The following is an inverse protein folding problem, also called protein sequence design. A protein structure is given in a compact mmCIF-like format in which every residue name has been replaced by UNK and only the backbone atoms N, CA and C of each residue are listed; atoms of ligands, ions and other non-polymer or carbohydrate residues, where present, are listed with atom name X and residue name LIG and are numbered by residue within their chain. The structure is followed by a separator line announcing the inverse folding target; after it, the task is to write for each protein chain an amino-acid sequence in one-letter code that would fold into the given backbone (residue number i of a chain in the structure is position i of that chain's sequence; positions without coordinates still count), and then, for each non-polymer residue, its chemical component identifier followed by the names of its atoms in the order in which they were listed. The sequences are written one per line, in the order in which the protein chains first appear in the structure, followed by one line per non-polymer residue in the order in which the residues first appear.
data_IF_967080912791
#
_entry.id   IF_967080912791
#
_cell.length_a   1.000
_cell.length_b   1.000
_cell.length_c   1.000
_cell.angle_alpha   90.00
_cell.angle_beta   90.00
_cell.angle_gamma   90.00
#
_symmetry.space_group_name_H-M   'P 1'
#
loop_
_entity.id
_entity.type
_entity.pdbx_description
1 polymer ?
#
# COMPACT_ATOMS: atom_id res chain seq x y z
N UNK A 1 25.99 -48.78 -13.13
CA UNK A 1 26.04 -47.55 -13.36
C UNK A 1 24.97 -46.61 -13.75
N UNK A 2 24.17 -47.50 -15.15
CA UNK A 2 23.21 -46.75 -15.13
C UNK A 2 21.97 -46.46 -14.58
N UNK A 3 21.75 -47.57 -13.71
CA UNK A 3 20.66 -47.26 -13.01
C UNK A 3 20.96 -46.07 -11.65
N UNK A 4 22.29 -46.20 -11.35
CA UNK A 4 22.69 -45.01 -10.66
C UNK A 4 22.26 -43.49 -11.15
N UNK A 5 22.31 -43.47 -11.79
CA UNK A 5 21.96 -41.75 -12.86
C UNK A 5 20.49 -41.83 -12.88
N UNK A 6 20.23 -42.67 -12.98
CA UNK A 6 18.40 -43.05 -13.53
C UNK A 6 17.99 -42.26 -11.96
N UNK A 7 18.62 -43.16 -10.76
CA UNK A 7 17.94 -42.79 -9.62
C UNK A 7 18.13 -41.42 -8.78
N UNK A 8 19.45 -41.15 -9.55
CA UNK A 8 19.82 -39.30 -9.27
C UNK A 8 19.32 -38.79 -9.98
N UNK A 9 19.42 -38.68 -11.40
CA UNK A 9 17.81 -37.88 -12.00
C UNK A 9 16.46 -37.55 -11.59
N UNK A 10 15.83 -38.76 -10.94
CA UNK A 10 14.30 -38.59 -10.17
C UNK A 10 14.44 -38.56 -9.10
N UNK A 11 15.75 -38.39 -8.27
CA UNK A 11 15.95 -37.68 -7.18
C UNK A 11 15.81 -35.93 -6.78
N UNK A 12 16.58 -35.87 -8.32
CA UNK A 12 16.67 -34.46 -8.52
C UNK A 12 15.33 -33.78 -8.60
N UNK A 13 14.89 -34.22 -9.55
CA UNK A 13 13.36 -33.93 -10.51
C UNK A 13 12.61 -33.67 -9.38
N UNK A 14 12.26 -34.51 -8.20
CA UNK A 14 11.49 -34.47 -7.10
C UNK A 14 11.73 -33.42 -6.15
N UNK A 15 13.08 -32.90 -6.58
CA UNK A 15 13.78 -32.05 -5.19
C UNK A 15 13.17 -30.48 -5.79
N UNK A 16 13.55 -30.84 -7.21
CA UNK A 16 12.87 -29.45 -7.94
C UNK A 16 11.29 -29.29 -8.12
N UNK A 17 11.10 -29.76 -8.16
CA UNK A 17 9.28 -30.38 -7.98
C UNK A 17 8.78 -29.48 -6.80
N UNK A 18 9.39 -30.14 -5.69
CA UNK A 18 9.33 -30.05 -3.92
C UNK A 18 9.79 -28.25 -3.86
N UNK A 19 11.00 -27.52 -4.80
CA UNK A 19 10.99 -26.46 -4.30
C UNK A 19 9.88 -25.20 -5.19
N UNK A 20 9.44 -25.95 -6.07
CA UNK A 20 8.45 -25.64 -6.89
C UNK A 20 7.06 -24.74 -6.23
N UNK A 21 6.67 -26.44 -5.04
CA UNK A 21 5.36 -26.07 -4.04
C UNK A 21 5.62 -25.35 -3.20
N UNK A 22 7.48 -24.75 -3.04
CA UNK A 22 7.22 -23.68 -1.82
C UNK A 22 7.17 -22.44 -2.28
N UNK A 23 7.09 -22.21 -3.50
CA UNK A 23 6.74 -20.53 -3.59
C UNK A 23 6.07 -20.18 -2.96
N UNK A 24 6.34 -19.52 -1.60
CA UNK A 24 5.52 -18.66 -0.95
C UNK A 24 4.22 -17.84 -2.34
N UNK A 25 3.03 -18.20 -1.48
CA UNK A 25 1.85 -17.52 -2.35
C UNK A 25 2.15 -16.25 -1.65
N UNK A 26 2.49 -15.68 -3.00
CA UNK A 26 2.46 -14.21 -2.64
C UNK A 26 1.21 -13.42 -2.41
N UNK A 27 0.92 -13.49 -1.25
CA UNK A 27 -0.13 -12.46 -1.00
C UNK A 27 -0.03 -11.33 -1.69
N UNK A 28 -1.22 -11.52 -2.43
CA UNK A 28 -1.42 -10.51 -3.49
C UNK A 28 -0.94 -9.08 -2.34
N UNK A 29 -0.35 -7.86 -2.36
CA UNK A 29 -0.30 -7.02 -2.11
C UNK A 29 -1.29 -5.96 -2.12
N UNK A 30 -1.84 -5.32 -1.41
CA UNK A 30 -3.36 -4.57 -1.28
C UNK A 30 -2.47 -3.51 -2.38
N UNK A 31 -3.21 -3.44 -3.64
CA UNK A 31 -3.14 -2.26 -4.53
C UNK A 31 -3.73 -1.00 -3.81
N UNK A 32 -2.06 -0.43 -3.89
CA UNK A 32 -2.12 0.84 -3.42
C UNK A 32 -1.89 2.12 -4.72
N UNK A 33 -3.14 2.67 -4.92
CA UNK A 33 -3.16 3.80 -5.94
C UNK A 33 -1.79 4.48 -5.51
N UNK A 34 -1.05 5.01 -6.35
CA UNK A 34 -0.25 5.68 -6.61
C UNK A 34 0.04 6.76 -6.14
N UNK A 35 0.71 8.06 -5.33
CA UNK A 35 0.15 9.44 -5.52
C UNK A 35 1.21 10.18 -6.23
N UNK A 36 0.08 11.44 -6.86
CA UNK A 36 0.50 12.18 -7.98
C UNK A 36 1.78 13.25 -7.37
N UNK A 37 2.52 13.55 -7.95
CA UNK A 37 4.05 14.04 -7.84
C UNK A 37 3.51 15.63 -7.03
N UNK A 38 2.27 15.95 -7.55
CA UNK A 38 1.93 17.46 -7.19
C UNK A 38 0.27 17.91 -6.50
N UNK A 39 -0.23 16.43 -5.89
CA UNK A 39 -1.57 16.31 -5.43
C UNK A 39 -0.79 15.05 -4.02
N UNK A 40 -1.70 15.49 -2.66
CA UNK A 40 -1.84 14.73 -1.79
C UNK A 40 -3.14 14.56 -1.64
N UNK A 41 -4.47 13.99 -2.50
CA UNK A 41 -5.26 13.89 -2.46
C UNK A 41 -5.38 12.58 -3.40
N UNK A 42 -5.81 11.22 -3.12
CA UNK A 42 -6.45 10.32 -4.16
C UNK A 42 -7.37 9.93 -4.03
N UNK A 43 -8.66 10.07 -4.70
CA UNK A 43 -10.10 9.99 -3.93
C UNK A 43 -10.20 8.85 -5.55
N UNK A 44 -9.45 7.89 -5.22
CA UNK A 44 -9.83 6.34 -5.61
C UNK A 44 -11.35 5.77 -5.82
N UNK A 45 -12.00 5.95 -4.29
CA UNK A 45 -13.52 5.78 -4.12
C UNK A 45 -14.50 6.50 -4.76
N UNK A 46 -13.86 7.50 -4.86
CA UNK A 46 -14.93 8.73 -6.14
C UNK A 46 -15.58 9.78 -4.69
N UNK A 47 -15.14 9.75 -3.77
CA UNK A 47 -16.08 10.33 -3.11
C UNK A 47 -16.24 11.83 -2.53
N UNK A 48 -14.92 12.35 -3.39
CA UNK A 48 -14.86 13.44 -2.78
C UNK A 48 -15.27 14.37 -3.98
N UNK A 49 -15.72 15.64 -3.46
CA UNK A 49 -15.71 16.75 -4.82
C UNK A 49 -14.22 17.43 -4.64
N UNK A 50 -13.59 17.99 -5.82
CA UNK A 50 -13.10 19.15 -6.38
C UNK A 50 -12.71 19.80 -5.06
N UNK A 51 -13.52 20.98 -4.51
CA UNK A 51 -12.98 21.73 -3.43
C UNK A 51 -12.36 20.78 -2.21
N UNK A 52 -12.72 20.01 -2.27
CA UNK A 52 -11.29 19.12 -1.16
C UNK A 52 -9.67 19.21 -1.65
N UNK A 53 -9.47 18.52 -2.69
CA UNK A 53 -8.18 18.90 -3.62
C UNK A 53 -7.97 20.24 -3.21
N UNK A 54 -8.25 20.94 -3.85
CA UNK A 54 -8.16 22.87 -3.56
C UNK A 54 -8.23 23.13 -1.72
N UNK A 55 -8.65 22.76 -0.94
CA UNK A 55 -8.79 22.95 -0.21
C UNK A 55 -6.97 22.22 0.90
N UNK A 56 -7.13 20.99 0.41
CA UNK A 56 -5.64 20.26 1.19
C UNK A 56 -4.83 21.05 0.42
N UNK A 57 -4.92 21.42 -1.00
CA UNK A 57 -3.37 21.69 -1.45
C UNK A 57 -3.11 23.05 -1.14
N UNK A 58 -3.96 24.04 -0.82
CA UNK A 58 -3.84 25.15 -0.28
C UNK A 58 -2.99 24.99 1.24
N UNK A 59 -3.98 24.27 2.40
CA UNK A 59 -2.99 23.79 3.42
C UNK A 59 -1.93 23.35 3.26
N UNK A 60 -1.54 22.37 2.57
CA UNK A 60 -0.09 21.75 2.67
C UNK A 60 1.06 22.76 2.06
N UNK A 61 0.27 23.53 1.28
CA UNK A 61 1.29 25.27 0.71
C UNK A 61 2.30 25.50 1.90
N UNK A 62 0.55 26.09 2.99
CA UNK A 62 0.91 26.65 4.07
C UNK A 62 1.70 25.72 5.44
N UNK A 63 1.65 24.98 5.70
CA UNK A 63 2.20 23.71 6.17
C UNK A 63 3.60 23.45 5.74
N UNK A 64 3.84 23.62 4.85
CA UNK A 64 5.26 23.16 4.37
C UNK A 64 6.28 24.21 4.23
N UNK A 65 5.41 25.87 4.78
CA UNK A 65 6.29 26.87 5.14
C UNK A 65 6.09 27.40 6.19
N UNK A 66 5.53 27.26 7.09
CA UNK A 66 5.34 27.38 8.72
C UNK A 66 5.19 26.45 9.58
N UNK A 67 5.44 24.94 8.82
CA UNK A 67 5.64 24.03 10.06
C UNK A 67 6.06 23.28 9.37
N UNK A 68 7.77 23.31 9.15
CA UNK A 68 8.87 22.50 8.94
C UNK A 68 8.58 21.44 8.00
N UNK A 69 7.62 21.71 6.85
CA UNK A 69 7.41 20.36 5.52
C UNK A 69 6.48 19.38 6.36
N UNK A 70 5.32 19.95 7.00
CA UNK A 70 4.19 19.04 7.58
C UNK A 70 3.28 18.80 6.33
N UNK A 71 2.73 17.68 6.62
CA UNK A 71 2.02 17.33 5.02
C UNK A 71 0.66 16.39 5.77
N UNK A 72 -0.26 17.15 4.81
CA UNK A 72 -1.46 16.46 5.46
C UNK A 72 -1.84 15.57 3.95
N UNK A 73 -1.56 13.69 3.68
CA UNK A 73 -2.46 13.24 2.53
C UNK A 73 -4.11 12.81 3.20
N UNK A 74 -4.35 13.00 1.68
CA UNK A 74 -5.95 12.36 1.62
C UNK A 74 -6.38 11.16 0.53
N UNK A 75 -6.89 9.92 1.37
CA UNK A 75 -6.68 8.85 0.50
C UNK A 75 -7.85 7.98 0.35
N UNK A 76 -9.04 7.96 0.18
CA UNK A 76 -10.26 7.47 -0.41
C UNK A 76 -10.22 6.00 -0.94
N UNK A 77 -10.62 4.99 -0.76
CA UNK A 77 -10.97 3.47 -0.77
C UNK A 77 -12.32 3.07 -1.33
N UNK A 78 -12.44 2.21 -2.24
CA UNK A 78 -13.86 1.43 -1.96
C UNK A 78 -12.92 0.12 -0.58
N UNK A 79 -12.38 -0.29 -1.21
CA UNK A 79 -11.72 -1.93 -0.07
C UNK A 79 -10.50 -1.82 0.21
N UNK A 80 -10.15 -2.46 1.42
CA UNK A 80 -8.38 -2.29 1.80
C UNK A 80 -8.00 -3.84 1.27
N UNK A 81 -8.62 -4.42 0.51
CA UNK A 81 -8.44 -6.11 0.09
C UNK A 81 -8.80 -7.02 1.61
N UNK A 82 -7.23 -7.73 1.76
CA UNK A 82 -7.08 -8.24 3.11
C UNK A 82 -6.53 -7.72 4.12
N UNK A 83 -6.28 -6.55 3.89
CA UNK A 83 -5.71 -5.82 5.09
C UNK A 83 -6.56 -5.33 6.21
N UNK A 84 -6.34 -5.02 7.50
CA UNK A 84 -6.86 -4.03 8.30
C UNK A 84 -6.63 -2.50 7.81
N UNK A 85 -8.07 -1.55 8.20
CA UNK A 85 -8.02 -0.44 7.41
C UNK A 85 -6.69 -0.05 8.53
N UNK A 86 -6.75 -0.32 9.36
CA UNK A 86 -5.22 0.36 10.06
C UNK A 86 -3.63 -0.03 9.60
N UNK A 87 -3.75 -1.45 8.92
CA UNK A 87 -2.68 -1.75 8.02
C UNK A 87 -2.37 -1.26 6.91
N UNK A 88 -3.66 -0.76 6.15
CA UNK A 88 -3.67 -0.36 4.93
C UNK A 88 -3.30 0.99 5.28
N UNK A 89 -3.62 1.58 6.04
CA UNK A 89 -3.09 3.31 6.42
C UNK A 89 -1.71 3.15 6.50
N UNK A 90 -1.00 2.53 7.36
CA UNK A 90 0.14 2.34 7.37
C UNK A 90 1.38 2.24 6.23
N UNK A 91 0.58 0.91 5.55
CA UNK A 91 1.55 0.93 4.28
C UNK A 91 1.25 2.42 3.47
N UNK A 92 -0.21 2.65 2.80
CA UNK A 92 -0.34 3.87 2.68
C UNK A 92 0.84 4.86 2.96
N UNK A 93 0.77 5.72 4.00
CA UNK A 93 1.84 6.76 4.99
C UNK A 93 3.16 6.25 4.47
N UNK A 94 3.73 5.24 4.24
CA UNK A 94 5.09 4.61 4.88
C UNK A 94 5.31 4.93 2.89
N UNK A 95 4.22 4.48 2.30
CA UNK A 95 4.63 3.85 0.76
C UNK A 95 4.48 5.73 -0.09
N UNK A 96 4.32 6.22 0.65
CA UNK A 96 3.55 7.92 -0.11
C UNK A 96 4.60 8.50 0.28
N UNK A 97 5.53 8.47 1.82
CA UNK A 97 6.17 9.31 2.28
C UNK A 97 5.61 10.70 2.69
N UNK A 98 4.46 10.61 3.53
CA UNK A 98 3.92 12.06 3.56
C UNK A 98 4.57 12.69 4.85
N UNK A 99 4.86 13.84 4.92
CA UNK A 99 5.42 14.63 5.56
C UNK A 99 6.83 14.65 5.59
N UNK A 100 7.80 15.42 6.44
CA UNK A 100 9.39 15.65 6.34
C UNK A 100 9.21 14.00 7.60
N UNK A 101 10.40 13.18 7.31
CA UNK A 101 10.70 12.03 7.41
C UNK A 101 11.70 12.82 9.20
N UNK A 102 12.57 13.68 9.19
CA UNK A 102 13.18 14.29 10.47
C UNK A 102 11.99 14.66 11.28
N UNK A 103 11.38 15.57 11.09
CA UNK A 103 10.02 16.41 11.93
C UNK A 103 9.24 15.05 12.16
N UNK A 104 8.52 13.81 11.38
CA UNK A 104 7.74 13.01 12.00
C UNK A 104 5.96 14.00 11.47
N UNK A 105 6.17 14.69 10.91
CA UNK A 105 4.90 15.45 10.90
C UNK A 105 3.72 15.56 9.83
N UNK A 106 4.30 14.40 9.27
CA UNK A 106 2.64 13.63 8.46
C UNK A 106 1.69 13.46 8.85
N UNK A 107 0.47 13.32 7.96
CA UNK A 107 -0.47 12.83 8.53
C UNK A 107 -1.99 12.48 7.63
N UNK A 108 -2.19 11.05 7.29
CA UNK A 108 -2.92 10.52 6.47
C UNK A 108 -4.35 10.51 6.57
N UNK A 109 -5.36 11.04 6.39
CA UNK A 109 -6.29 10.57 6.76
C UNK A 109 -7.10 9.63 5.31
N UNK A 110 -7.60 8.39 5.82
CA UNK A 110 -7.83 7.47 4.88
C UNK A 110 -9.54 7.13 5.31
N UNK A 111 -10.31 7.48 4.10
CA UNK A 111 -11.38 7.07 3.95
C UNK A 111 -11.59 5.39 3.23
N UNK A 112 -12.31 4.23 4.07
CA UNK A 112 -12.56 2.87 3.62
C UNK A 112 -14.37 3.33 3.44
N UNK A 113 -14.91 2.82 2.40
CA UNK A 113 -15.97 3.14 1.74
C UNK A 113 -16.67 1.71 2.30
N UNK A 114 -16.11 0.44 2.03
CA UNK A 114 -16.54 -0.60 2.82
C UNK A 114 -15.55 -1.56 3.29
N UNK A 115 -15.82 -2.14 4.15
CA UNK A 115 -14.77 -2.56 4.82
C UNK A 115 -15.35 -4.37 5.18
N UNK A 116 -14.96 -5.54 4.01
CA UNK A 116 -15.21 -6.44 4.57
C UNK A 116 -15.12 -7.00 6.29
N UNK A 117 -13.98 -6.89 6.98
CA UNK A 117 -13.95 -7.49 8.09
C UNK A 117 -15.01 -6.87 9.21
N UNK A 118 -16.23 -5.94 8.89
CA UNK A 118 -17.12 -5.90 9.39
C UNK A 118 -18.67 -6.07 9.27
N UNK A 119 -18.47 -7.32 8.37
CA UNK A 119 -19.96 -7.60 8.13
C UNK A 119 -19.77 -9.15 9.11
N UNK A 120 -21.06 -8.40 10.06
CA UNK A 120 -21.58 -9.62 11.05
C UNK A 120 -22.47 -10.75 10.74
#
# INVERSE_FOLDING_TARGET
MKQFAKRISALVLVFVLSLAALAPAALAAASLPDLPRDQCVVDDANALNSEVTQVVTDLNAKLETNCKGAQIGVLTVQYTGNLSTEDYATEAFNTWGIGDATNNNGVLILLVMESPIYED
#
